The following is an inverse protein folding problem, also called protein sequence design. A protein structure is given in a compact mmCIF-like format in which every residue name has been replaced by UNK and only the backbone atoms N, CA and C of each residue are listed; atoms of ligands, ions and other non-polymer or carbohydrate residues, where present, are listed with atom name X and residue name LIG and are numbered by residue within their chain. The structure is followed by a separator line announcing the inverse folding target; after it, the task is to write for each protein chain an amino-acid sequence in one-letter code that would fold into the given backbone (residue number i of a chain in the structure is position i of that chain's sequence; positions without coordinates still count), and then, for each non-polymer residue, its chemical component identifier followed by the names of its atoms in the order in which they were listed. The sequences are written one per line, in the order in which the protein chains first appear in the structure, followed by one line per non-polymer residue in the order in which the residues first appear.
data_IF_612137219479
#
_entry.id   IF_612137219479
#
_cell.length_a   1.000
_cell.length_b   1.000
_cell.length_c   1.000
_cell.angle_alpha   90.00
_cell.angle_beta   90.00
_cell.angle_gamma   90.00
#
_symmetry.space_group_name_H-M   'P 1'
#
loop_
_entity.id
_entity.type
_entity.pdbx_description
1 polymer ?
#
# COMPACT_ATOMS: atom_id res chain seq x y z
N UNK A 1 -6.47 -15.81 -15.96
CA UNK A 1 -5.19 -16.46 -16.22
C UNK A 1 -4.54 -15.53 -15.61
N UNK A 2 -3.39 -15.71 -14.72
CA UNK A 2 -2.78 -17.45 -14.14
C UNK A 2 -3.13 -16.93 -12.57
N UNK A 3 -2.91 -17.69 -11.93
CA UNK A 3 -3.36 -17.37 -10.14
C UNK A 3 -1.33 -17.39 -9.82
N UNK A 4 -1.16 -16.26 -9.84
CA UNK A 4 0.81 -16.66 -9.07
C UNK A 4 0.45 -16.54 -7.49
N UNK A 5 1.23 -17.41 -7.46
CA UNK A 5 1.44 -17.64 -6.30
C UNK A 5 1.98 -16.44 -4.98
N UNK A 6 1.26 -16.42 -3.81
CA UNK A 6 1.59 -15.36 -3.44
C UNK A 6 1.86 -16.21 -1.73
N UNK A 7 3.13 -15.20 -1.38
CA UNK A 7 4.05 -15.16 -0.54
C UNK A 7 3.90 -14.32 1.03
N UNK A 8 3.49 -14.87 2.15
CA UNK A 8 3.15 -13.58 3.34
C UNK A 8 4.53 -14.34 4.21
N UNK A 9 5.47 -13.45 4.08
CA UNK A 9 6.73 -13.36 5.38
C UNK A 9 6.49 -12.42 6.65
N UNK A 10 7.13 -13.14 7.47
CA UNK A 10 6.43 -12.41 9.30
C UNK A 10 8.56 -12.67 9.06
N UNK A 11 8.88 -11.80 9.71
CA UNK A 11 10.30 -11.01 9.96
C UNK A 11 10.10 -10.96 11.82
N UNK A 12 11.45 -10.80 12.29
CA UNK A 12 11.93 -10.27 13.57
C UNK A 12 10.53 -10.96 14.48
N UNK A 13 10.68 -12.72 14.44
CA UNK A 13 9.82 -13.54 15.23
C UNK A 13 10.24 -13.71 16.48
N UNK A 14 10.16 -13.81 18.00
CA UNK A 14 10.39 -14.69 18.67
C UNK A 14 10.31 -16.11 18.97
N UNK A 15 9.38 -16.60 18.68
CA UNK A 15 9.08 -17.75 18.76
C UNK A 15 8.22 -18.51 17.10
N UNK A 16 8.84 -19.55 16.75
CA UNK A 16 7.88 -20.00 15.57
C UNK A 16 6.84 -20.58 15.88
N UNK A 17 6.05 -21.39 15.78
CA UNK A 17 4.74 -22.19 16.14
C UNK A 17 4.57 -23.55 15.22
N UNK A 18 4.73 -23.46 14.35
CA UNK A 18 4.72 -23.97 12.88
C UNK A 18 6.28 -24.97 12.23
N UNK A 19 5.50 -25.65 11.35
CA UNK A 19 6.88 -26.73 10.73
C UNK A 19 6.55 -26.32 8.77
N UNK A 20 7.76 -26.37 8.36
CA UNK A 20 8.23 -26.53 6.92
C UNK A 20 7.02 -27.78 6.76
N UNK A 21 6.00 -27.16 5.32
CA UNK A 21 4.76 -27.56 4.99
C UNK A 21 3.61 -27.92 6.14
N UNK A 22 4.11 -27.71 6.84
CA UNK A 22 2.35 -27.16 7.49
C UNK A 22 1.58 -26.75 6.83
N UNK A 23 0.08 -27.19 6.58
CA UNK A 23 -1.08 -26.76 6.53
C UNK A 23 -1.51 -25.61 7.59
N UNK A 24 -1.68 -24.25 7.24
CA UNK A 24 -2.46 -23.72 8.28
C UNK A 24 -3.93 -23.17 7.36
N UNK A 25 -4.80 -22.75 8.44
CA UNK A 25 -5.89 -21.53 8.39
C UNK A 25 -5.92 -20.32 8.75
N UNK A 26 -6.97 -19.72 8.08
CA UNK A 26 -6.90 -17.88 8.69
C UNK A 26 -7.10 -18.03 10.41
N UNK A 27 -6.50 -17.57 10.85
CA UNK A 27 -6.51 -17.43 12.77
C UNK A 27 -5.77 -18.46 12.99
N UNK A 28 -5.40 -18.89 12.84
CA UNK A 28 -4.15 -20.09 13.71
C UNK A 28 -3.14 -19.69 13.61
N UNK A 29 -2.42 -19.56 14.71
CA UNK A 29 -1.44 -18.79 15.80
C UNK A 29 0.28 -19.52 14.78
N UNK A 30 0.99 -18.63 14.02
CA UNK A 30 2.12 -19.33 13.40
C UNK A 30 3.44 -19.12 13.98
N UNK A 31 3.33 -17.85 14.99
CA UNK A 31 4.43 -17.85 15.38
C UNK A 31 4.26 -16.14 16.62
N UNK A 32 5.45 -15.61 17.31
CA UNK A 32 5.26 -14.51 18.56
C UNK A 32 6.09 -13.69 17.61
N UNK A 33 5.66 -12.35 17.65
CA UNK A 33 6.59 -11.24 17.15
C UNK A 33 7.58 -10.81 17.98
N UNK A 34 8.56 -10.50 17.58
CA UNK A 34 9.57 -10.38 18.44
C UNK A 34 11.18 -9.20 18.17
N UNK A 35 11.92 -9.49 18.50
CA UNK A 35 12.85 -8.46 18.07
C UNK A 35 14.43 -8.85 17.30
N UNK A 36 14.28 -10.31 16.51
CA UNK A 36 15.07 -10.87 16.04
C UNK A 36 15.84 -10.02 14.96
N UNK A 37 17.09 -10.46 14.73
CA UNK A 37 17.76 -9.92 13.27
C UNK A 37 17.54 -8.70 13.77
N UNK A 38 17.75 -7.84 12.30
CA UNK A 38 17.56 -6.39 12.11
C UNK A 38 16.72 -5.73 12.64
N UNK A 39 16.92 -5.33 13.85
CA UNK A 39 15.30 -4.85 14.44
C UNK A 39 15.45 -3.61 15.55
N UNK A 40 15.26 -2.70 15.90
CA UNK A 40 15.50 -1.39 16.80
C UNK A 40 14.22 -1.44 17.70
N UNK A 41 14.02 -2.74 18.16
CA UNK A 41 13.03 -3.03 19.08
C UNK A 41 11.92 -4.01 18.71
N UNK A 42 10.52 -4.82 19.81
CA UNK A 42 10.20 -5.26 19.93
C UNK A 42 8.84 -4.93 18.67
N UNK A 43 8.77 -5.59 16.82
CA UNK A 43 7.66 -5.67 16.00
C UNK A 43 7.67 -6.71 15.11
N UNK A 44 6.41 -6.71 14.52
CA UNK A 44 6.55 -7.79 13.36
C UNK A 44 6.92 -6.88 12.16
N UNK A 45 7.60 -7.40 11.08
CA UNK A 45 8.09 -7.01 9.52
C UNK A 45 6.79 -8.08 9.20
N UNK A 46 6.72 -7.36 8.05
CA UNK A 46 5.11 -7.71 6.79
C UNK A 46 5.46 -7.70 5.71
N UNK A 47 5.80 -8.59 5.16
CA UNK A 47 5.96 -8.70 3.84
C UNK A 47 4.62 -9.51 2.96
N UNK A 48 4.40 -8.82 1.84
CA UNK A 48 3.64 -9.96 0.78
C UNK A 48 4.38 -9.83 -1.02
N UNK A 49 4.72 -11.00 -0.97
CA UNK A 49 5.39 -11.26 -2.39
C UNK A 49 4.68 -11.69 -3.17
N UNK A 50 4.77 -11.38 -4.76
CA UNK A 50 3.85 -12.06 -6.05
C UNK A 50 4.84 -12.49 -6.95
N UNK A 51 3.90 -13.65 -6.92
CA UNK A 51 4.84 -14.36 -8.32
C UNK A 51 6.09 -15.26 -8.09
N UNK A 52 7.26 -14.63 -7.27
CA UNK A 52 8.18 -15.34 -6.41
C UNK A 52 8.15 -15.14 -5.47
N UNK A 53 9.27 -15.67 -4.28
CA UNK A 53 9.26 -15.15 -3.03
C UNK A 53 10.82 -14.66 -3.18
N UNK A 54 11.06 -13.77 -3.43
CA UNK A 54 11.93 -12.96 -3.77
C UNK A 54 12.52 -11.00 -3.22
N UNK A 55 12.97 -10.56 -3.02
CA UNK A 55 12.66 -9.23 -2.54
C UNK A 55 12.39 -8.62 -3.37
N UNK A 56 12.46 -8.79 -5.30
CA UNK A 56 12.11 -7.78 -5.81
C UNK A 56 10.57 -8.08 -6.55
N UNK A 57 9.89 -8.80 -5.68
CA UNK A 57 8.94 -9.22 -6.12
C UNK A 57 8.07 -8.54 -4.75
N UNK A 58 8.68 -7.94 -3.94
CA UNK A 58 7.53 -7.74 -2.84
C UNK A 58 7.04 -6.18 -2.93
N UNK A 59 5.43 -6.30 -2.87
CA UNK A 59 4.61 -5.08 -3.31
C UNK A 59 3.72 -4.63 -1.54
N UNK A 60 3.11 -4.10 -1.63
CA UNK A 60 2.65 -2.97 -0.52
C UNK A 60 1.83 -4.32 0.14
N UNK A 61 1.78 -4.59 1.48
CA UNK A 61 1.37 -5.47 2.48
C UNK A 61 -0.03 -4.61 2.62
N UNK A 62 0.01 -3.20 2.50
CA UNK A 62 -2.05 -2.81 2.54
C UNK A 62 -2.88 -3.23 2.11
N UNK A 63 -2.34 -3.75 0.55
CA UNK A 63 -3.76 -4.11 -0.45
C UNK A 63 -3.80 -5.54 -0.12
N UNK A 64 -3.55 -6.00 0.94
CA UNK A 64 -3.74 -7.30 0.82
C UNK A 64 -4.24 -7.60 2.72
N UNK A 65 -4.26 -6.87 3.47
CA UNK A 65 -4.72 -6.99 4.70
C UNK A 65 -6.38 -5.84 4.19
N UNK A 66 -7.21 -6.70 5.55
CA UNK A 66 -8.20 -6.02 5.75
C UNK A 66 -8.44 -4.38 6.41
N UNK A 67 -9.06 -3.82 5.82
CA UNK A 67 -8.68 -2.12 6.34
C UNK A 67 -9.30 -2.33 8.00
N UNK A 68 -9.09 -1.27 8.61
CA UNK A 68 -9.84 -0.89 10.17
C UNK A 68 -11.01 -0.95 9.79
N UNK A 69 -12.22 -0.99 10.12
CA UNK A 69 -13.58 -0.83 10.63
C UNK A 69 -13.85 0.17 10.10
N UNK A 70 -14.72 0.62 9.32
CA UNK A 70 -15.17 2.34 8.50
C UNK A 70 -14.19 2.99 7.78
N UNK A 71 -12.96 2.28 7.43
CA UNK A 71 -11.63 2.87 6.14
C UNK A 71 -11.61 1.59 4.88
N UNK A 72 -11.40 2.64 3.86
CA UNK A 72 -10.90 1.92 3.18
C UNK A 72 -9.30 2.21 2.57
N UNK A 73 -8.72 1.65 1.79
CA UNK A 73 -7.11 1.83 1.32
C UNK A 73 -7.52 2.39 -0.41
N UNK A 74 -6.16 3.56 -0.25
CA UNK A 74 -6.53 4.01 -1.28
C UNK A 74 -5.21 3.53 -1.98
N UNK A 75 -5.54 2.80 -3.33
CA UNK A 75 -3.88 2.68 -4.04
C UNK A 75 -3.73 3.98 -5.15
N UNK A 76 -2.75 4.40 -5.96
CA UNK A 76 -2.31 5.42 -6.61
C UNK A 76 -2.05 5.40 -7.52
N UNK A 77 -1.70 5.21 -8.62
CA UNK A 77 -0.37 5.01 -9.65
C UNK A 77 -0.83 7.06 -9.87
N UNK A 78 0.17 7.71 -10.11
CA UNK A 78 0.64 8.60 -10.12
C UNK A 78 1.95 8.80 -11.47
N UNK A 79 1.38 9.24 -12.42
CA UNK A 79 2.65 9.54 -14.05
C UNK A 79 2.46 10.97 -14.34
N UNK A 80 3.66 11.19 -14.93
CA UNK A 80 4.02 11.90 -15.90
C UNK A 80 3.02 11.50 -17.32
N UNK A 81 3.07 12.62 -18.40
CA UNK A 81 2.63 12.66 -19.55
C UNK A 81 2.95 11.24 -20.29
N UNK A 82 4.57 11.21 -20.41
CA UNK A 82 5.37 10.39 -20.62
C UNK A 82 5.61 9.11 -20.22
N UNK A 83 4.58 9.06 -18.96
CA UNK A 83 4.25 7.08 -18.20
C UNK A 83 5.55 7.25 -17.42
N UNK A 84 6.31 8.06 -17.04
CA UNK A 84 7.24 7.86 -15.66
C UNK A 84 6.84 7.65 -14.06
N UNK A 85 7.11 7.24 -14.01
CA UNK A 85 6.86 7.56 -12.01
C UNK A 85 7.93 8.76 -11.49
N UNK A 86 7.61 9.43 -10.35
CA UNK A 86 8.62 9.80 -9.01
C UNK A 86 8.75 9.49 -7.98
N UNK A 87 10.00 9.52 -7.76
CA UNK A 87 10.24 9.08 -6.42
C UNK A 87 9.98 9.77 -5.18
N UNK A 88 8.62 9.15 -4.35
CA UNK A 88 8.97 9.97 -3.31
C UNK A 88 8.27 11.26 -3.51
N UNK A 89 7.19 11.32 -4.79
CA UNK A 89 6.26 12.52 -5.01
C UNK A 89 5.22 12.34 -3.75
N UNK A 90 4.83 13.67 -3.10
CA UNK A 90 3.91 14.00 -1.78
C UNK A 90 2.60 14.22 -2.78
N UNK A 91 1.56 13.27 -2.05
CA UNK A 91 0.24 13.30 -2.46
C UNK A 91 -0.88 13.59 -1.19
N UNK A 92 -1.17 14.72 -1.24
CA UNK A 92 -2.09 15.20 -0.10
C UNK A 92 -3.92 14.69 -0.37
N UNK A 93 -4.07 14.37 0.75
CA UNK A 93 -5.34 13.50 0.92
C UNK A 93 -6.02 14.87 1.31
N UNK A 94 -7.11 15.53 0.81
CA UNK A 94 -8.44 16.51 1.42
C UNK A 94 -9.51 15.72 1.38
N UNK A 95 -9.91 16.22 3.32
CA UNK A 95 -11.63 15.39 2.67
C UNK A 95 -12.39 16.24 2.55
N UNK A 96 -13.70 16.02 1.58
CA UNK A 96 -14.79 16.97 1.03
C UNK A 96 -15.76 17.02 2.15
N UNK A 97 -16.07 18.53 2.75
CA UNK A 97 -17.61 18.36 3.47
C UNK A 97 -18.33 19.89 2.88
N UNK A 98 -19.68 19.36 2.00
CA UNK A 98 -20.02 20.57 1.49
C UNK A 98 -18.93 21.10 0.59
N UNK A 99 -18.74 22.46 0.46
CA UNK A 99 -18.09 23.23 0.05
C UNK A 99 -16.74 23.36 0.21
N UNK A 100 -16.35 22.78 1.60
CA UNK A 100 -14.91 22.95 2.29
C UNK A 100 -13.82 21.67 1.57
N UNK A 101 -12.62 21.55 1.38
CA UNK A 101 -11.91 20.58 1.28
C UNK A 101 -10.70 21.05 3.26
N UNK A 102 -10.87 19.95 3.57
CA UNK A 102 -10.16 19.52 5.24
C UNK A 102 -8.59 18.88 4.60
N UNK A 103 -7.31 19.43 5.46
CA UNK A 103 -6.49 18.19 5.42
C UNK A 103 -6.74 16.97 5.82
N UNK A 104 -6.68 15.98 5.19
CA UNK A 104 -6.80 14.87 6.47
C UNK A 104 -5.86 13.35 6.04
N UNK A 105 -4.58 13.79 5.24
CA UNK A 105 -3.87 12.86 5.16
C UNK A 105 -2.26 13.07 4.06
N UNK A 106 -1.60 12.09 3.76
CA UNK A 106 -0.71 12.23 3.08
C UNK A 106 -0.09 10.82 2.46
N UNK A 107 0.39 10.72 0.83
CA UNK A 107 1.24 9.65 1.14
C UNK A 107 2.56 9.88 0.06
N UNK A 108 3.21 9.60 0.18
CA UNK A 108 4.41 9.61 -0.99
C UNK A 108 4.49 8.51 -1.88
N UNK A 109 5.01 8.54 -2.86
CA UNK A 109 5.08 7.30 -4.22
C UNK A 109 6.22 6.35 -3.71
N UNK A 110 6.12 5.34 -4.13
CA UNK A 110 7.40 4.55 -3.71
C UNK A 110 8.49 4.80 -4.67
N UNK A 111 9.76 4.84 -3.75
CA UNK A 111 10.72 5.36 -4.05
C UNK A 111 11.76 3.99 -4.77
N UNK A 112 12.03 3.94 -5.81
CA UNK A 112 13.40 3.41 -6.55
C UNK A 112 13.81 2.51 -5.92
N UNK A 113 14.72 3.27 -4.54
CA UNK A 113 15.25 2.37 -3.62
C UNK A 113 14.95 1.51 -2.90
N UNK A 114 13.64 1.67 -3.04
CA UNK A 114 12.82 1.42 -1.40
C UNK A 114 12.51 -0.19 -1.98
N UNK A 115 12.76 -0.85 -2.99
CA UNK A 115 12.31 -2.31 -3.58
C UNK A 115 11.00 -2.54 -3.55
N UNK A 116 9.87 -2.03 -3.23
CA UNK A 116 8.69 -2.19 -3.34
C UNK A 116 8.32 -2.15 -4.85
N UNK A 117 7.50 -2.98 -5.18
CA UNK A 117 6.69 -3.08 -6.55
C UNK A 117 5.31 -2.44 -6.43
N UNK A 118 4.74 -1.96 -7.92
CA UNK A 118 3.42 -2.14 -7.36
C UNK A 118 2.94 -3.42 -7.92
N UNK A 119 1.58 -3.63 -7.05
CA UNK A 119 1.21 -5.25 -7.41
C UNK A 119 0.76 -5.01 -8.73
N UNK A 120 0.68 -6.23 -9.36
CA UNK A 120 0.67 -6.86 -10.90
C UNK A 120 -0.39 -6.34 -11.74
N UNK A 121 -1.31 -6.16 -10.69
CA UNK A 121 -3.16 -6.19 -11.22
C UNK A 121 -3.56 -4.30 -11.62
N UNK A 122 -2.36 -3.73 -10.91
CA UNK A 122 -2.48 -2.34 -10.80
C UNK A 122 -1.62 -1.30 -11.06
N UNK A 123 -0.15 -1.58 -10.29
CA UNK A 123 0.82 -0.98 -11.18
C UNK A 123 1.01 0.01 -10.13
N UNK A 124 0.12 -0.12 -9.15
CA UNK A 124 0.43 1.33 -8.44
C UNK A 124 1.40 1.52 -7.40
N UNK A 125 1.80 2.64 -7.78
CA UNK A 125 3.30 3.32 -6.88
C UNK A 125 2.91 4.26 -5.50
N UNK A 126 1.65 4.28 -4.74
CA UNK A 126 1.41 5.11 -4.05
C UNK A 126 0.30 4.21 -3.09
N UNK A 127 0.28 3.76 -1.46
CA UNK A 127 -0.97 3.12 -1.10
C UNK A 127 -0.97 3.84 0.31
N UNK A 128 -2.20 4.29 0.75
CA UNK A 128 -3.20 5.04 1.91
C UNK A 128 -4.14 3.97 2.71
N UNK A 129 -3.35 3.43 3.61
CA UNK A 129 -4.54 2.43 4.06
C UNK A 129 -4.87 2.69 5.54
N UNK A 130 -6.80 2.90 5.92
CA UNK A 130 -6.74 3.47 7.21
C UNK A 130 -7.63 4.69 6.92
N UNK A 131 -8.13 4.63 5.36
CA UNK A 131 -8.71 6.35 5.03
C UNK A 131 -9.65 6.26 5.50
N UNK A 132 -10.20 7.15 6.43
CA UNK A 132 -11.90 6.88 6.72
C UNK A 132 -12.98 7.32 5.37
N UNK A 133 -13.78 6.18 5.38
CA UNK A 133 -15.24 6.73 4.16
C UNK A 133 -15.38 7.63 4.25
N UNK A 134 -15.59 8.02 3.33
CA UNK A 134 -16.19 9.55 2.49
C UNK A 134 -15.62 9.84 1.11
N UNK A 135 -15.95 11.69 0.84
CA UNK A 135 -14.87 11.86 -0.14
C UNK A 135 -14.34 12.44 0.15
N UNK A 136 -13.13 12.64 -0.96
CA UNK A 136 -12.10 13.32 -0.91
C UNK A 136 -11.69 13.64 -2.28
N UNK A 137 -10.67 14.72 -2.03
CA UNK A 137 -9.69 15.43 -3.22
C UNK A 137 -8.57 15.07 -2.95
N UNK A 138 -7.97 14.10 -4.04
CA UNK A 138 -6.17 13.90 -4.08
C UNK A 138 -6.00 14.63 -4.77
N UNK A 139 -4.50 14.95 -4.26
CA UNK A 139 -3.89 16.35 -5.49
C UNK A 139 -2.36 15.71 -5.27
N UNK A 140 -1.66 16.27 -6.04
CA UNK A 140 -0.02 16.08 -6.39
C UNK A 140 0.62 17.55 -6.86
N UNK A 141 1.90 17.39 -6.55
CA UNK A 141 2.43 18.47 -7.72
C UNK A 141 3.36 17.90 -8.39
N UNK A 142 3.69 17.50 -9.06
CA UNK A 142 4.63 16.89 -9.82
C UNK A 142 5.58 17.76 -11.30
N UNK A 143 6.53 17.93 -10.90
CA UNK A 143 7.36 18.48 -11.90
C UNK A 143 6.54 20.25 -12.11
N UNK A 144 5.98 20.70 -11.24
CA UNK A 144 5.74 22.27 -11.66
C UNK A 144 4.11 22.29 -11.85
N UNK A 145 3.36 20.92 -12.09
CA UNK A 145 2.36 20.34 -12.78
C UNK A 145 1.52 20.33 -11.56
N UNK A 146 0.36 20.44 -11.15
CA UNK A 146 -0.79 20.04 -10.66
C UNK A 146 -1.79 19.17 -10.84
N UNK A 147 -2.07 18.00 -10.66
CA UNK A 147 -2.94 16.84 -10.41
C UNK A 147 -3.83 16.81 -9.66
N UNK A 148 -4.85 16.14 -9.90
CA UNK A 148 -5.67 15.99 -8.62
C UNK A 148 -7.29 15.51 -9.65
N UNK A 149 -7.54 14.13 -8.32
CA UNK A 149 -9.31 13.66 -8.53
C UNK A 149 -10.04 13.69 -7.19
N UNK A 150 -11.10 14.09 -7.48
CA UNK A 150 -12.24 13.73 -6.63
C UNK A 150 -12.84 12.19 -6.54
N UNK A 151 -12.58 11.75 -5.16
CA UNK A 151 -12.83 9.91 -5.12
C UNK A 151 -13.82 9.77 -4.06
N UNK A 152 -13.90 9.13 -4.25
CA UNK A 152 -14.67 8.39 -2.77
C UNK A 152 -14.39 6.91 -2.12
N UNK A 153 -13.95 7.11 -0.69
CA UNK A 153 -13.48 6.09 0.05
C UNK A 153 -14.92 5.20 0.64
N UNK A 154 -15.05 4.05 0.15
CA UNK A 154 -15.68 3.30 0.81
C UNK A 154 -15.05 2.36 1.57
N UNK A 155 -16.13 1.67 3.25
CA UNK A 155 -15.27 0.91 4.25
C UNK A 155 -14.98 -0.71 3.11
N UNK A 156 -14.19 -0.97 3.80
CA UNK A 156 -13.60 -2.47 3.45
C UNK A 156 -13.33 -2.89 1.70
N UNK A 157 -12.82 -1.43 1.28
CA UNK A 157 -12.99 -1.87 0.02
C UNK A 157 -11.23 -0.93 -0.93
N UNK A 158 -10.94 -0.86 -1.47
CA UNK A 158 -9.56 -0.48 -2.11
C UNK A 158 -10.37 0.40 -3.67
N UNK A 159 -10.10 1.48 -3.17
CA UNK A 159 -10.34 3.02 -4.04
C UNK A 159 -8.95 2.80 -5.09
N UNK A 160 -8.99 2.73 -6.33
CA UNK A 160 -7.57 2.93 -7.42
C UNK A 160 -7.61 4.32 -7.88
N UNK A 161 -7.28 4.66 -8.20
CA UNK A 161 -7.02 6.32 -9.15
C UNK A 161 -5.54 5.85 -10.06
N UNK A 162 -5.40 6.41 -11.05
CA UNK A 162 -4.24 6.95 -11.69
C UNK A 162 -4.87 8.29 -11.61
N UNK A 163 -3.63 8.83 -11.33
CA UNK A 163 -3.49 10.52 -11.72
C UNK A 163 -2.28 10.78 -12.77
N UNK A 164 -2.54 11.49 -14.00
CA UNK A 164 -1.01 11.45 -14.98
C UNK A 164 -1.30 13.16 -15.57
N UNK A 165 -0.04 13.75 -15.03
CA UNK A 165 0.58 14.77 -15.71
C UNK A 165 0.41 15.08 -17.12
N UNK A 166 -0.46 16.51 -17.81
CA UNK A 166 -0.66 16.54 -19.20
C UNK A 166 0.06 16.68 -20.06
N UNK A 167 1.68 17.16 -19.49
CA UNK A 167 3.12 17.57 -20.17
C UNK A 167 4.28 16.78 -19.71
#
# INVERSE_FOLDING_TARGET
EGNLDVYVVYGHLDQISVAAGQHVAAGVQVAEAGSTGIALGPHLHLEVRVGENSYANAVNPALWLKPPDGTGTLALRLLTADRRTWDGAEVTLFRVDGSSRVWAGELATYQTAGGIQGDPAWGENGVLAGVPAGDYYVFAEVDGEEVGAEITIRAGETTFIELTTRE
#
